data_IF_512133463509
#
_entry.id   IF_512133463509
#
_cell.length_a   1.000
_cell.length_b   1.000
_cell.length_c   1.000
_cell.angle_alpha   90.00
_cell.angle_beta   90.00
_cell.angle_gamma   90.00
#
_symmetry.space_group_name_H-M   'P 1'
#
loop_
_entity.id
_entity.type
_entity.pdbx_description
1 polymer ?
#
# COMPACT_ATOMS: atom_id res chain seq x y z
N UNK A 1 27.82 6.28 1.10
CA UNK A 1 29.35 6.25 0.99
C UNK A 1 30.01 5.39 1.51
N UNK A 2 30.27 5.53 3.24
CA UNK A 2 30.98 4.68 3.92
C UNK A 2 30.86 3.23 3.98
N UNK A 3 29.53 2.84 3.94
CA UNK A 3 28.97 1.69 4.07
C UNK A 3 28.75 0.76 2.74
N UNK A 4 29.36 1.27 1.84
CA UNK A 4 29.66 0.88 -0.02
C UNK A 4 30.69 0.94 -0.47
N UNK A 5 31.73 1.30 0.27
CA UNK A 5 32.55 1.43 -0.02
C UNK A 5 33.31 2.47 -1.68
N UNK A 6 32.70 3.59 -1.42
CA UNK A 6 32.36 4.86 -2.89
C UNK A 6 32.13 6.08 -2.08
N UNK A 7 32.97 6.75 -3.05
CA UNK A 7 32.67 8.48 -2.62
C UNK A 7 31.64 8.97 -2.41
N UNK A 8 31.18 10.29 -1.99
CA UNK A 8 30.30 11.27 -1.67
C UNK A 8 29.43 11.47 -2.57
N UNK A 9 30.06 11.73 -4.07
CA UNK A 9 30.00 11.93 -5.22
C UNK A 9 29.48 11.23 -6.12
N UNK A 10 30.29 9.86 -5.81
CA UNK A 10 29.75 8.83 -6.93
C UNK A 10 28.80 8.06 -6.54
N UNK A 11 27.99 8.22 -4.97
CA UNK A 11 26.76 8.20 -4.58
C UNK A 11 25.89 8.88 -4.72
N UNK A 12 26.05 10.17 -4.92
CA UNK A 12 25.13 11.02 -5.10
C UNK A 12 24.63 10.90 -6.43
N UNK A 13 25.16 10.97 -7.23
CA UNK A 13 25.27 10.40 -8.86
C UNK A 13 24.46 9.35 -9.24
N UNK A 14 24.44 8.56 -8.47
CA UNK A 14 24.20 6.83 -8.51
C UNK A 14 22.57 7.24 -7.79
N UNK A 15 21.97 7.92 -6.95
CA UNK A 15 20.98 7.74 -5.88
C UNK A 15 20.26 8.98 -7.07
N UNK A 16 20.60 10.05 -7.71
CA UNK A 16 19.98 10.66 -8.96
C UNK A 16 19.74 9.15 -9.80
N UNK A 17 20.66 8.54 -10.23
CA UNK A 17 20.83 7.81 -11.96
C UNK A 17 19.11 7.02 -11.27
N UNK A 18 19.39 6.55 -10.19
CA UNK A 18 18.46 5.08 -9.86
C UNK A 18 16.74 5.75 -9.35
N UNK A 19 16.72 7.30 -9.04
CA UNK A 19 15.65 7.81 -9.52
C UNK A 19 15.16 8.11 -10.46
N UNK A 20 16.08 8.23 -11.52
CA UNK A 20 15.67 8.85 -12.91
C UNK A 20 15.17 7.42 -13.90
N UNK A 21 15.93 6.08 -13.10
CA UNK A 21 15.67 4.90 -14.04
C UNK A 21 14.34 4.10 -13.17
N UNK A 22 13.66 4.74 -11.99
CA UNK A 22 12.20 4.41 -11.36
C UNK A 22 12.89 3.50 -10.13
N UNK A 23 14.39 3.12 -10.37
CA UNK A 23 14.51 1.78 -9.52
C UNK A 23 13.85 2.28 -7.76
N UNK A 24 14.38 3.88 -7.71
CA UNK A 24 14.10 4.31 -6.34
C UNK A 24 12.90 5.14 -6.88
N UNK A 25 11.18 4.25 -6.33
CA UNK A 25 10.14 4.93 -6.65
C UNK A 25 10.02 6.39 -5.72
N UNK A 26 10.15 6.06 -4.50
CA UNK A 26 9.76 7.31 -3.67
C UNK A 26 10.78 7.23 -2.92
N UNK A 27 10.99 8.20 -1.41
CA UNK A 27 11.56 8.28 -0.39
C UNK A 27 10.26 8.84 0.56
N UNK A 28 9.45 7.89 1.65
CA UNK A 28 8.61 8.38 2.59
C UNK A 28 8.73 7.92 4.27
N UNK A 29 8.35 8.90 5.15
CA UNK A 29 8.18 8.55 6.42
C UNK A 29 7.55 6.85 6.66
N UNK A 30 8.39 6.55 7.10
CA UNK A 30 7.70 5.19 8.10
C UNK A 30 7.13 5.21 9.09
N UNK A 31 6.17 5.71 9.42
CA UNK A 31 4.98 6.08 10.86
C UNK A 31 4.76 4.42 11.50
N UNK A 32 4.35 4.82 12.92
CA UNK A 32 4.06 3.76 14.03
C UNK A 32 2.56 3.66 14.08
N UNK A 33 1.87 2.98 13.56
CA UNK A 33 -0.21 3.28 13.25
C UNK A 33 -0.40 3.49 14.48
N UNK A 34 0.16 2.63 15.53
CA UNK A 34 -0.50 2.76 17.17
C UNK A 34 -0.31 3.96 17.83
N UNK A 35 1.00 4.50 17.38
CA UNK A 35 0.82 6.06 18.09
C UNK A 35 0.16 6.89 17.22
N UNK A 36 -0.91 6.69 16.38
CA UNK A 36 -2.07 7.44 15.77
C UNK A 36 -3.44 6.64 16.54
N UNK A 37 -3.46 5.31 16.86
CA UNK A 37 -4.47 4.70 17.41
C UNK A 37 -4.86 4.22 16.31
N UNK A 38 -4.41 3.27 15.60
CA UNK A 38 -4.35 2.48 14.86
C UNK A 38 -3.69 1.04 15.03
N UNK A 39 -4.68 0.58 16.08
CA UNK A 39 -3.88 -1.07 16.71
C UNK A 39 -4.13 -2.00 15.94
N UNK A 40 -4.97 -2.30 14.84
CA UNK A 40 -5.76 -3.24 14.43
C UNK A 40 -4.88 -3.61 12.64
N UNK A 41 -4.02 -3.99 12.44
CA UNK A 41 -3.96 -4.57 11.04
C UNK A 41 -4.95 -5.60 10.70
N UNK A 42 -5.27 -5.36 10.00
CA UNK A 42 -6.48 -6.67 9.00
C UNK A 42 -6.10 -6.84 7.09
N UNK A 43 -6.44 -7.80 7.25
CA UNK A 43 -6.65 -8.72 5.64
C UNK A 43 -8.12 -8.78 5.19
N UNK A 44 -8.81 -8.43 4.07
CA UNK A 44 -9.92 -8.51 3.51
C UNK A 44 -9.59 -9.00 2.30
N UNK A 45 -10.42 -10.28 2.29
CA UNK A 45 -10.15 -11.00 0.59
C UNK A 45 -11.37 -10.71 -0.52
N UNK A 46 -11.27 -10.48 -1.31
CA UNK A 46 -12.63 -9.95 -2.25
C UNK A 46 -12.79 -10.78 -2.89
N UNK A 47 -14.31 -11.43 -3.62
CA UNK A 47 -14.27 -11.76 -4.67
C UNK A 47 -14.98 -10.10 -5.98
N UNK A 48 -14.16 -10.51 -7.11
CA UNK A 48 -14.50 -9.09 -7.58
C UNK A 48 -14.82 -9.50 -8.99
N UNK A 49 -16.08 -9.23 -9.57
CA UNK A 49 -16.43 -9.28 -10.79
C UNK A 49 -14.96 -9.06 -11.85
N UNK A 50 -15.20 -10.00 -13.36
CA UNK A 50 -13.93 -9.57 -13.85
C UNK A 50 -13.74 -8.72 -15.23
N UNK A 51 -15.10 -8.21 -15.33
CA UNK A 51 -15.37 -7.25 -15.81
C UNK A 51 -14.25 -6.14 -15.85
N UNK A 52 -13.55 -5.13 -16.38
CA UNK A 52 -12.45 -4.45 -16.19
C UNK A 52 -13.30 -3.06 -15.77
N UNK A 53 -14.62 -2.73 -16.81
CA UNK A 53 -15.67 -1.24 -16.06
C UNK A 53 -15.64 -1.29 -14.42
N UNK A 54 -16.30 -2.60 -14.09
CA UNK A 54 -16.42 -3.07 -13.01
C UNK A 54 -15.19 -2.59 -11.84
N UNK A 55 -14.08 -3.36 -12.17
CA UNK A 55 -12.94 -2.94 -11.75
C UNK A 55 -12.16 -1.75 -11.12
N UNK A 56 -12.12 -1.34 -12.39
CA UNK A 56 -11.95 0.82 -12.44
C UNK A 56 -12.48 1.13 -11.52
N UNK A 57 -14.15 0.78 -11.49
CA UNK A 57 -15.20 1.38 -10.52
C UNK A 57 -15.05 1.45 -9.13
N UNK A 58 -14.64 0.09 -9.07
CA UNK A 58 -14.26 -0.66 -7.52
C UNK A 58 -12.88 -0.12 -7.12
N UNK A 59 -11.67 -0.15 -8.34
CA UNK A 59 -10.64 0.79 -7.79
C UNK A 59 -10.94 2.14 -7.09
N UNK A 60 -11.42 2.69 -8.06
CA UNK A 60 -11.76 4.55 -7.45
C UNK A 60 -12.39 4.31 -6.17
N UNK A 61 -13.74 3.61 -6.00
CA UNK A 61 -14.14 2.94 -4.72
C UNK A 61 -13.13 2.81 -3.38
N UNK A 62 -12.49 1.95 -3.52
CA UNK A 62 -11.73 1.67 -2.42
C UNK A 62 -10.77 2.63 -2.67
N UNK A 63 -10.29 3.48 -3.22
CA UNK A 63 -9.05 4.60 -2.86
C UNK A 63 -9.82 5.49 -1.96
N UNK A 64 -11.46 5.76 -1.57
CA UNK A 64 -11.32 6.70 -1.17
C UNK A 64 -11.41 6.10 0.78
N UNK A 65 -11.18 4.74 0.71
CA UNK A 65 -11.22 4.38 1.98
C UNK A 65 -9.68 4.69 2.59
N UNK A 66 -9.77 5.76 3.44
CA UNK A 66 -8.59 5.98 4.34
C UNK A 66 -7.89 4.86 4.81
N UNK A 67 -8.52 4.12 5.48
CA UNK A 67 -8.03 2.42 6.27
C UNK A 67 -7.22 1.36 5.18
N UNK A 68 -7.49 1.83 3.72
CA UNK A 68 -6.82 0.79 3.02
C UNK A 68 -5.46 1.11 2.69
N UNK A 69 -4.46 0.84 3.50
CA UNK A 69 -3.02 0.96 3.20
C UNK A 69 -2.60 0.02 1.55
N UNK A 70 -3.20 -0.79 1.57
CA UNK A 70 -2.37 -1.55 -0.04
C UNK A 70 -3.52 -2.42 -0.50
N UNK A 71 -3.61 -2.20 -1.32
CA UNK A 71 -4.65 -3.34 -2.48
C UNK A 71 -3.95 -4.24 -3.45
N UNK A 72 -4.02 -5.25 -3.81
CA UNK A 72 -3.42 -6.19 -4.61
C UNK A 72 -4.76 -7.25 -5.39
N UNK A 73 -4.62 -7.16 -6.89
CA UNK A 73 -5.08 -8.41 -7.84
C UNK A 73 -4.47 -9.64 -6.94
N UNK A 74 -5.16 -10.61 -6.83
CA UNK A 74 -5.23 -11.78 -6.95
C UNK A 74 -5.48 -13.03 -8.07
N UNK A 75 -4.38 -13.70 -8.34
CA UNK A 75 -5.09 -15.06 -8.85
C UNK A 75 -5.42 -16.19 -7.90
N UNK A 76 -6.76 -16.85 -8.42
CA UNK A 76 -6.91 -17.97 -7.49
C UNK A 76 -8.43 -17.76 -7.37
N UNK A 77 -8.31 -18.46 -6.07
CA UNK A 77 -10.02 -18.47 -4.90
C UNK A 77 -10.68 -17.06 -5.06
N UNK A 78 -9.64 -16.36 -4.27
CA UNK A 78 -10.20 -14.60 -4.15
C UNK A 78 -9.54 -14.00 -5.06
N UNK A 79 -10.29 -12.96 -6.00
CA UNK A 79 -9.76 -12.08 -6.79
C UNK A 79 -9.06 -10.82 -6.55
N UNK A 80 -9.21 -10.63 -5.49
CA UNK A 80 -8.03 -9.40 -4.44
C UNK A 80 -8.13 -9.59 -2.93
N UNK A 81 -7.07 -8.86 -2.68
CA UNK A 81 -7.05 -8.70 -1.26
C UNK A 81 -6.85 -7.19 -0.91
N UNK A 82 -7.30 -6.46 0.45
CA UNK A 82 -7.28 -5.27 1.49
C UNK A 82 -6.01 -5.35 2.06
N UNK A 83 -5.48 -4.57 2.31
CA UNK A 83 -4.40 -4.35 3.87
C UNK A 83 -4.97 -2.86 4.15
N UNK A 84 -5.59 -3.22 5.59
CA UNK A 84 -6.39 -2.39 5.91
C UNK A 84 -5.74 -1.98 7.34
N UNK A 85 -5.79 -0.63 8.06
CA UNK A 85 -5.23 -0.10 9.33
C UNK A 85 -6.37 0.43 9.98
N UNK A 86 -6.91 -0.07 11.27
CA UNK A 86 -8.26 0.37 11.81
C UNK A 86 -7.81 0.72 13.04
N UNK A 87 -8.67 1.60 13.57
CA UNK A 87 -8.15 1.31 15.41
C UNK A 87 -9.01 0.18 16.47
N UNK A 88 -9.95 -0.77 15.59
CA UNK A 88 -10.56 -1.62 16.70
C UNK A 88 -11.53 -2.42 15.27
N UNK A 89 -12.07 -3.86 15.53
CA UNK A 89 -12.76 -4.63 15.41
C UNK A 89 -14.20 -4.24 15.28
N UNK A 90 -14.59 -3.11 15.61
CA UNK A 90 -16.10 -2.21 15.62
C UNK A 90 -15.57 -1.02 14.13
N UNK A 91 -14.71 -0.84 14.04
CA UNK A 91 -14.50 0.06 12.82
C UNK A 91 -14.05 -0.56 11.54
N UNK A 92 -13.52 -1.94 12.01
CA UNK A 92 -13.31 -3.14 10.96
C UNK A 92 -14.92 -3.74 10.68
N UNK A 93 -15.18 -3.95 11.43
CA UNK A 93 -16.87 -4.32 10.81
C UNK A 93 -17.70 -3.27 10.05
N UNK A 94 -17.67 -1.96 10.62
CA UNK A 94 -18.29 -0.71 9.62
C UNK A 94 -17.38 -1.10 8.19
N UNK A 95 -15.97 -0.99 8.26
CA UNK A 95 -15.93 -0.93 7.12
C UNK A 95 -15.94 -1.67 5.92
N UNK A 96 -16.32 -2.71 6.27
CA UNK A 96 -16.66 -3.94 5.51
C UNK A 96 -18.21 -4.09 5.29
N UNK A 97 -19.08 -2.68 5.99
CA UNK A 97 -20.44 -3.01 5.62
C UNK A 97 -20.66 -2.03 5.05
N UNK A 98 -19.49 -0.99 4.60
CA UNK A 98 -19.89 0.13 3.38
C UNK A 98 -20.16 -0.60 2.03
#
# INVERSE_FOLDING_TARGET
AKKVGASRQTVAKKIKQFKAEGVIASFTARLNPEKFGLSTKAYILLHEDSREELRRKNMAAIKQFHQVTKFYRLFGRYSAILEVLVRDSKELTKLVKR
#
